data_IF_440669364949
#
_entry.id   IF_440669364949
#
_cell.length_a   1.000
_cell.length_b   1.000
_cell.length_c   1.000
_cell.angle_alpha   90.00
_cell.angle_beta   90.00
_cell.angle_gamma   90.00
#
_symmetry.space_group_name_H-M   'P 1'
#
loop_
_entity.id
_entity.type
_entity.pdbx_description
1 polymer ?
#
# COMPACT_ATOMS: atom_id res chain seq x y z
N UNK A 1 -31.22 4.70 35.79
CA UNK A 1 -29.42 5.78 35.43
C UNK A 1 -28.86 4.61 34.96
N UNK A 2 -28.94 3.29 34.98
CA UNK A 2 -27.82 2.25 34.65
C UNK A 2 -28.02 1.66 33.21
N UNK A 3 -28.69 2.02 32.54
CA UNK A 3 -28.71 1.93 30.95
C UNK A 3 -28.60 2.75 29.71
N UNK A 4 -27.97 3.94 30.49
CA UNK A 4 -27.31 4.92 29.48
C UNK A 4 -25.66 4.59 29.14
N UNK A 5 -24.94 3.87 30.27
CA UNK A 5 -23.47 3.49 30.31
C UNK A 5 -23.26 1.96 29.72
N UNK A 6 -24.34 1.35 29.43
CA UNK A 6 -23.92 0.26 28.30
C UNK A 6 -24.60 0.76 26.95
N UNK A 7 -25.23 1.75 26.98
CA UNK A 7 -24.43 2.05 25.24
C UNK A 7 -23.32 2.92 25.22
N UNK A 8 -22.74 3.47 25.65
CA UNK A 8 -21.40 3.91 25.61
C UNK A 8 -20.15 2.98 25.21
N UNK A 9 -20.27 1.81 25.98
CA UNK A 9 -19.38 0.58 25.65
C UNK A 9 -19.66 -0.38 24.53
N UNK A 10 -20.72 -0.04 24.10
CA UNK A 10 -21.34 -0.34 22.57
C UNK A 10 -20.77 0.46 21.62
N UNK A 11 -20.09 1.63 21.68
CA UNK A 11 -20.09 2.76 20.88
C UNK A 11 -19.13 2.73 20.76
N UNK A 12 -18.20 2.91 22.35
CA UNK A 12 -16.69 2.61 22.10
C UNK A 12 -16.17 1.30 21.77
N UNK A 13 -16.77 0.29 21.76
CA UNK A 13 -16.24 -1.06 20.99
C UNK A 13 -16.42 -0.79 19.12
N UNK A 14 -17.27 -0.46 18.94
CA UNK A 14 -17.35 0.53 17.43
C UNK A 14 -16.74 1.57 16.84
N UNK A 15 -16.24 2.34 18.09
CA UNK A 15 -14.82 3.00 18.00
C UNK A 15 -13.31 2.13 18.43
N UNK A 16 -13.20 1.38 18.00
CA UNK A 16 -12.05 0.44 17.79
C UNK A 16 -12.07 0.43 16.01
N UNK A 17 -13.08 1.10 15.67
CA UNK A 17 -12.22 1.52 13.98
C UNK A 17 -10.84 2.59 14.43
N UNK A 18 -10.04 1.83 14.02
CA UNK A 18 -8.45 2.54 14.11
C UNK A 18 -8.40 3.78 13.62
N UNK A 19 -7.54 4.50 13.91
CA UNK A 19 -7.80 6.37 13.47
C UNK A 19 -7.01 6.44 12.30
N UNK A 20 -7.45 7.83 11.86
CA UNK A 20 -7.03 7.44 10.12
C UNK A 20 -5.68 8.37 10.12
N UNK A 21 -4.63 7.91 9.55
CA UNK A 21 -3.62 8.19 9.35
C UNK A 21 -3.10 10.01 9.40
N UNK A 22 -3.79 10.58 8.60
CA UNK A 22 -4.49 12.07 9.18
C UNK A 22 -4.76 12.90 10.68
N UNK A 23 -5.09 11.96 10.89
CA UNK A 23 -5.24 12.43 12.74
C UNK A 23 -3.85 12.51 13.32
N UNK A 24 -2.96 11.49 12.97
CA UNK A 24 -1.49 11.46 13.61
C UNK A 24 -0.64 12.20 12.95
N UNK A 25 -1.28 13.06 11.63
CA UNK A 25 -0.67 13.79 10.68
C UNK A 25 -1.24 15.41 11.48
N UNK A 26 -2.14 15.25 12.80
CA UNK A 26 -2.89 16.86 12.94
C UNK A 26 -3.35 17.57 11.91
N UNK A 27 -3.94 16.70 10.84
CA UNK A 27 -4.11 17.92 9.53
C UNK A 27 -3.71 18.91 8.57
N UNK A 28 -2.25 18.72 9.17
CA UNK A 28 -1.08 20.05 9.09
C UNK A 28 -1.15 19.64 7.17
N UNK A 29 -1.77 20.64 6.44
CA UNK A 29 -1.44 20.66 4.84
C UNK A 29 -0.39 20.39 4.43
N UNK A 30 0.66 21.22 5.22
CA UNK A 30 1.97 20.77 4.14
C UNK A 30 2.73 19.33 4.40
N UNK A 31 2.26 18.73 5.46
CA UNK A 31 3.01 17.43 5.81
C UNK A 31 1.80 16.57 4.93
N UNK A 32 0.36 16.50 5.48
CA UNK A 32 0.02 15.99 4.27
C UNK A 32 -0.47 15.77 2.73
N UNK A 33 -0.19 16.59 2.46
CA UNK A 33 0.29 17.41 0.95
C UNK A 33 1.47 16.96 0.55
N UNK A 34 2.64 16.71 1.45
CA UNK A 34 4.06 15.94 0.82
C UNK A 34 3.67 14.70 0.73
N UNK A 35 3.00 13.89 1.55
CA UNK A 35 2.71 12.12 1.51
C UNK A 35 1.99 11.85 0.52
N UNK A 36 0.56 12.80 0.02
CA UNK A 36 -0.63 12.54 -0.80
C UNK A 36 0.78 12.46 -2.20
N UNK A 37 1.07 13.74 -2.71
CA UNK A 37 1.83 14.12 -4.05
C UNK A 37 2.97 13.00 -4.22
N UNK A 38 3.83 12.83 -3.01
CA UNK A 38 5.03 11.97 -3.18
C UNK A 38 4.62 11.14 -3.07
N UNK A 39 3.76 9.96 -2.44
CA UNK A 39 2.93 8.93 -2.40
C UNK A 39 2.37 8.53 -3.71
N UNK A 40 1.51 9.32 -4.55
CA UNK A 40 1.10 9.77 -5.32
C UNK A 40 2.13 9.29 -6.92
N UNK A 41 2.75 10.14 -6.88
CA UNK A 41 4.12 10.31 -8.02
C UNK A 41 4.54 9.13 -7.84
N UNK A 42 5.00 8.37 -6.63
CA UNK A 42 5.65 6.95 -6.56
C UNK A 42 4.80 5.85 -7.26
N UNK A 43 3.59 5.92 -6.84
CA UNK A 43 2.58 4.96 -7.15
C UNK A 43 2.55 5.04 -9.01
N UNK A 44 2.43 5.87 -9.61
CA UNK A 44 2.43 6.01 -10.62
C UNK A 44 3.64 6.02 -11.50
N UNK A 45 5.14 5.84 -10.79
CA UNK A 45 6.03 5.33 -11.46
C UNK A 45 6.10 3.98 -10.99
N UNK A 46 5.99 3.31 -10.08
CA UNK A 46 6.03 2.71 -9.78
C UNK A 46 4.56 0.92 -10.85
N UNK A 47 3.84 1.64 -11.38
CA UNK A 47 3.16 0.95 -12.48
C UNK A 47 3.88 1.42 -13.51
N UNK A 48 4.35 2.36 -14.16
CA UNK A 48 5.00 2.45 -14.99
C UNK A 48 5.87 2.08 -15.51
N UNK A 49 7.19 1.78 -14.81
CA UNK A 49 8.42 1.23 -14.73
C UNK A 49 8.65 -0.71 -15.16
N UNK A 50 6.97 -1.38 -14.29
CA UNK A 50 6.99 -2.58 -14.77
C UNK A 50 6.37 -2.71 -16.31
N UNK A 51 5.41 -2.03 -16.64
CA UNK A 51 4.87 -1.98 -17.76
C UNK A 51 5.99 -1.56 -18.88
N UNK A 52 7.29 -0.99 -18.69
CA UNK A 52 8.33 -0.68 -19.89
C UNK A 52 9.30 -1.88 -19.78
N UNK A 53 9.32 -2.34 -18.62
CA UNK A 53 10.10 -3.53 -18.63
C UNK A 53 9.61 -4.78 -19.28
N UNK A 54 8.37 -5.14 -18.99
CA UNK A 54 7.70 -6.02 -19.60
C UNK A 54 6.98 -6.01 -21.47
N UNK A 55 7.18 -4.72 -21.60
CA UNK A 55 7.67 -4.57 -23.28
C UNK A 55 8.78 -4.66 -23.62
N UNK A 56 9.94 -4.68 -22.67
CA UNK A 56 11.21 -4.99 -23.54
C UNK A 56 11.25 -6.27 -23.73
N UNK A 57 10.88 -7.15 -22.63
CA UNK A 57 11.31 -8.58 -22.54
C UNK A 57 10.32 -9.48 -23.50
N UNK A 58 9.22 -8.82 -23.92
CA UNK A 58 8.34 -9.40 -25.34
C UNK A 58 8.69 -9.41 -25.94
N UNK A 59 9.69 -8.49 -26.13
CA UNK A 59 10.51 -8.26 -27.99
C UNK A 59 11.53 -8.85 -28.02
N UNK A 60 11.93 -9.00 -26.70
CA UNK A 60 13.48 -9.52 -26.61
C UNK A 60 13.07 -11.07 -26.41
N UNK A 61 12.52 -11.83 -26.85
CA UNK A 61 11.59 -13.22 -26.47
C UNK A 61 13.06 -14.52 -25.90
N UNK A 62 14.17 -14.20 -26.02
CA UNK A 62 15.12 -15.06 -25.93
C UNK A 62 16.08 -14.81 -24.79
N UNK A 63 15.09 -14.01 -23.61
CA UNK A 63 15.88 -14.03 -22.79
C UNK A 63 15.93 -15.60 -21.35
N UNK A 64 16.64 -15.92 -20.99
CA UNK A 64 16.49 -17.08 -20.02
C UNK A 64 16.15 -17.07 -18.62
N UNK A 65 15.60 -15.35 -18.19
CA UNK A 65 15.68 -14.85 -17.05
C UNK A 65 14.32 -14.05 -16.74
N UNK A 66 13.50 -14.75 -17.68
CA UNK A 66 11.96 -14.22 -17.53
C UNK A 66 10.98 -13.96 -16.57
N UNK A 67 11.38 -14.92 -16.12
CA UNK A 67 10.55 -15.35 -14.37
C UNK A 67 10.85 -14.98 -13.23
N UNK A 68 12.13 -14.05 -13.39
CA UNK A 68 12.69 -13.47 -12.15
C UNK A 68 12.50 -11.56 -12.69
N UNK A 69 12.19 -11.47 -14.54
CA UNK A 69 11.85 -10.09 -14.36
C UNK A 69 10.22 -10.30 -14.25
N UNK A 70 9.39 -10.81 -14.35
CA UNK A 70 7.95 -11.02 -14.16
C UNK A 70 8.28 -10.96 -12.18
N UNK A 71 8.65 -11.78 -11.69
CA UNK A 71 8.70 -11.56 -10.00
C UNK A 71 9.20 -10.06 -9.66
N UNK A 72 9.93 -9.36 -10.44
CA UNK A 72 10.20 -7.97 -9.85
C UNK A 72 9.43 -7.31 -10.51
N UNK A 73 8.43 -7.50 -11.59
CA UNK A 73 7.84 -6.47 -12.06
C UNK A 73 6.43 -6.69 -10.94
N UNK A 74 5.84 -7.72 -10.44
CA UNK A 74 5.13 -8.18 -9.30
C UNK A 74 5.41 -7.30 -8.14
N UNK A 75 6.69 -7.54 -7.52
CA UNK A 75 7.18 -6.88 -6.42
C UNK A 75 7.08 -5.37 -6.48
N UNK A 76 7.15 -4.77 -7.98
CA UNK A 76 7.13 -3.13 -8.05
C UNK A 76 5.49 -2.91 -7.93
N UNK A 77 4.91 -3.58 -8.30
CA UNK A 77 3.61 -2.71 -8.25
C UNK A 77 2.63 -3.01 -6.82
N UNK A 78 3.51 -4.03 -6.28
CA UNK A 78 2.69 -4.39 -4.99
C UNK A 78 3.39 -3.25 -4.09
N UNK A 79 4.50 -2.98 -4.07
CA UNK A 79 5.11 -1.90 -3.44
C UNK A 79 4.16 -0.43 -4.10
N UNK A 80 3.34 -0.48 -5.19
CA UNK A 80 2.92 0.98 -5.69
C UNK A 80 1.71 0.72 -4.76
N UNK A 81 1.00 -0.31 -4.85
CA UNK A 81 -0.34 -0.63 -4.48
C UNK A 81 -0.16 -0.28 -2.75
N UNK A 82 1.23 -0.45 -2.27
CA UNK A 82 1.17 -0.52 -0.74
C UNK A 82 1.25 1.80 -0.71
N UNK A 83 1.69 2.10 -1.32
CA UNK A 83 1.90 4.05 -1.00
C UNK A 83 0.45 4.63 -1.95
N UNK A 84 -0.20 3.75 -2.72
CA UNK A 84 -1.99 4.14 -2.71
C UNK A 84 -2.77 3.86 -1.87
N UNK A 85 -2.28 2.73 -0.88
CA UNK A 85 -2.76 2.44 0.09
C UNK A 85 -2.58 3.26 1.69
N UNK A 86 -1.44 3.79 1.55
CA UNK A 86 -0.77 4.75 2.83
C UNK A 86 -1.92 6.10 2.84
N UNK A 87 -1.70 6.49 0.94
CA UNK A 87 -2.27 7.89 0.60
C UNK A 87 -4.15 7.43 1.00
N UNK A 88 -4.88 6.21 1.01
CA UNK A 88 -6.23 5.94 1.54
C UNK A 88 -6.17 6.06 2.80
N UNK A 89 -5.07 5.36 3.58
CA UNK A 89 -5.12 5.31 5.03
C UNK A 89 -5.34 7.12 5.61
N UNK A 90 -5.06 7.59 5.13
CA UNK A 90 -5.31 9.26 5.26
C UNK A 90 -6.59 9.31 5.58
N UNK A 91 -7.77 9.11 4.80
CA UNK A 91 -8.69 9.29 4.93
C UNK A 91 -9.52 7.71 5.60
N UNK A 92 -9.29 6.69 5.32
CA UNK A 92 -10.27 5.45 5.78
C UNK A 92 -8.83 4.39 6.60
N UNK A 93 -8.93 4.26 7.64
CA UNK A 93 -8.45 3.76 8.63
C UNK A 93 -8.18 2.00 8.46
N UNK A 94 -8.37 1.55 7.16
CA UNK A 94 -8.17 0.13 6.43
C UNK A 94 -6.81 -0.36 6.87
N UNK A 95 -6.22 -0.17 7.74
CA UNK A 95 -5.07 -0.84 8.12
C UNK A 95 -4.13 -2.18 7.79
N UNK A 96 -5.34 -3.45 8.55
CA UNK A 96 -5.47 -4.23 7.94
C UNK A 96 -5.23 -4.92 6.20
N UNK A 97 -5.94 -3.92 5.34
CA UNK A 97 -5.76 -4.41 4.28
C UNK A 97 -4.14 -3.43 3.74
N UNK A 98 -3.84 -2.79 4.00
CA UNK A 98 -2.35 -2.05 4.11
C UNK A 98 -1.10 -3.04 4.49
N UNK A 99 -1.51 -3.87 5.52
CA UNK A 99 -0.96 -4.76 6.04
C UNK A 99 -0.92 -6.18 5.39
N UNK A 100 -2.06 -6.38 4.98
CA UNK A 100 -1.79 -7.91 3.77
C UNK A 100 -1.42 -7.51 2.45
N UNK A 101 -1.41 -6.28 2.30
CA UNK A 101 -0.51 -5.81 0.68
C UNK A 101 1.13 -5.77 1.12
N UNK A 102 1.75 -5.35 2.26
CA UNK A 102 2.83 -5.18 2.87
C UNK A 102 3.14 -6.79 3.09
N UNK A 103 2.35 -7.33 3.71
CA UNK A 103 3.41 -8.80 3.76
C UNK A 103 3.34 -9.63 2.40
N UNK A 104 2.24 -9.64 1.54
CA UNK A 104 2.28 -10.70 0.11
C UNK A 104 3.57 -9.62 -0.48
N UNK A 105 3.90 -8.11 -0.56
CA UNK A 105 5.25 -7.70 -1.13
C UNK A 105 5.90 -8.19 -0.45
N UNK A 106 6.16 -8.19 1.08
CA UNK A 106 7.61 -8.85 1.84
C UNK A 106 8.14 -10.51 1.19
N UNK A 107 6.68 -10.83 1.25
CA UNK A 107 6.66 -13.05 0.48
C UNK A 107 7.40 -13.00 -0.53
N UNK A 108 6.92 -11.59 -1.94
CA UNK A 108 7.47 -11.82 -2.77
C UNK A 108 8.65 -11.23 -3.10
N UNK A 109 9.15 -10.38 -2.38
CA UNK A 109 10.54 -9.74 -2.17
C UNK A 109 11.28 -10.85 -1.88
N UNK A 110 10.86 -11.55 -0.59
CA UNK A 110 11.91 -12.91 -0.03
C UNK A 110 11.99 -13.94 -1.17
N UNK A 111 11.11 -14.18 -1.96
CA UNK A 111 11.29 -14.95 -3.47
C UNK A 111 11.87 -14.63 -4.27
N UNK A 112 11.74 -13.59 -4.62
CA UNK A 112 12.67 -12.41 -5.50
C UNK A 112 14.18 -12.30 -5.13
N UNK A 113 14.54 -12.06 -3.79
CA UNK A 113 16.07 -12.44 -3.14
C UNK A 113 16.44 -13.90 -3.46
N UNK A 114 15.93 -14.68 -3.21
CA UNK A 114 16.52 -16.49 -2.95
C UNK A 114 16.35 -16.87 -4.64
N UNK A 115 15.61 -16.41 -5.60
CA UNK A 115 15.65 -16.78 -7.25
C UNK A 115 16.56 -16.65 -8.03
#
# INVERSE_FOLDING_TARGET
MGQLAALSTSAELLAASFMPHGMCYLWKPGLVGLHVISDGIIAFSYFSIPIVMLRILGRRGDVPFNSIALLFAAFIVCCGTGHLLDVWTLWHPNYWISGYVRAVTAVVSLGTAIA
#
